data_IF_303989916433
#
_entry.id   IF_303989916433
#
_cell.length_a   1.000
_cell.length_b   1.000
_cell.length_c   1.000
_cell.angle_alpha   90.00
_cell.angle_beta   90.00
_cell.angle_gamma   90.00
#
_symmetry.space_group_name_H-M   'P 1'
#
loop_
_entity.id
_entity.type
_entity.pdbx_description
1 polymer ?
#
# COMPACT_ATOMS: atom_id res chain seq x y z
N UNK A 1 7.02 5.69 -18.04
CA UNK A 1 7.74 5.80 -18.03
C UNK A 1 8.38 6.08 -16.78
N UNK A 2 8.36 6.53 -15.63
CA UNK A 2 8.64 6.03 -14.22
C UNK A 2 8.42 4.46 -13.45
N UNK A 3 6.92 4.49 -14.03
CA UNK A 3 6.89 3.10 -13.81
C UNK A 3 7.66 2.23 -14.24
N UNK A 4 8.16 2.14 -14.94
CA UNK A 4 9.42 1.00 -16.07
C UNK A 4 10.64 1.32 -14.99
N UNK A 5 11.05 2.33 -15.00
CA UNK A 5 12.56 2.34 -14.20
C UNK A 5 12.39 1.98 -12.91
N UNK A 6 11.84 2.25 -12.33
CA UNK A 6 11.52 2.38 -10.72
C UNK A 6 11.04 0.81 -10.01
N UNK A 7 10.10 -0.08 -10.86
CA UNK A 7 9.37 -0.53 -10.05
C UNK A 7 8.07 -0.19 -9.50
N UNK A 8 7.03 -1.04 -9.50
CA UNK A 8 5.58 -0.87 -8.66
C UNK A 8 5.84 -1.50 -7.74
N UNK A 9 6.17 -0.52 -6.45
CA UNK A 9 6.09 -1.17 -5.63
C UNK A 9 4.82 -1.58 -4.52
N UNK A 10 4.25 -3.09 -4.82
CA UNK A 10 3.12 -3.27 -3.74
C UNK A 10 3.00 -3.26 -2.53
N UNK A 11 2.30 -2.63 -1.38
CA UNK A 11 2.33 -3.34 -0.49
C UNK A 11 1.93 -4.57 0.10
N UNK A 12 2.34 -5.06 0.98
CA UNK A 12 2.87 -6.35 1.61
C UNK A 12 1.59 -6.78 1.65
N UNK A 13 0.16 -5.95 1.60
CA UNK A 13 -1.55 -6.57 1.76
C UNK A 13 -1.76 -6.71 0.12
N UNK A 14 -1.01 -6.44 -0.70
CA UNK A 14 -1.42 -7.22 -2.19
C UNK A 14 -0.29 -8.34 -2.68
N UNK A 15 0.80 -7.87 -2.21
CA UNK A 15 1.74 -9.45 -2.30
C UNK A 15 1.51 -10.74 -1.52
N UNK A 16 0.58 -10.48 -0.51
CA UNK A 16 0.66 -11.53 0.50
C UNK A 16 2.10 -11.41 1.78
N UNK A 17 1.66 -12.01 2.56
CA UNK A 17 2.76 -12.25 3.74
C UNK A 17 2.54 -12.16 5.11
N UNK A 18 3.31 -12.10 6.14
CA UNK A 18 3.09 -11.98 7.14
C UNK A 18 3.59 -10.73 7.86
N UNK A 19 2.19 -9.96 8.93
CA UNK A 19 2.49 -8.93 9.66
C UNK A 19 2.81 -9.36 11.03
N UNK A 20 3.89 -8.78 11.29
CA UNK A 20 4.30 -8.85 13.20
C UNK A 20 4.36 -7.46 13.72
N UNK A 21 3.45 -7.56 15.06
CA UNK A 21 3.55 -6.39 15.56
C UNK A 21 4.05 -6.20 17.08
N UNK A 22 5.68 -5.59 16.88
CA UNK A 22 6.03 -5.73 18.70
C UNK A 22 6.21 -4.45 18.91
N UNK A 23 5.18 -4.79 20.27
CA UNK A 23 5.23 -3.66 21.44
C UNK A 23 7.04 -3.77 21.98
N UNK A 24 7.55 -2.76 21.73
CA UNK A 24 8.83 -2.25 22.43
C UNK A 24 9.02 -0.54 23.50
N UNK A 25 10.26 -0.46 23.98
CA UNK A 25 10.24 0.56 24.97
C UNK A 25 11.33 1.56 24.66
N UNK A 26 11.31 2.31 24.28
CA UNK A 26 11.94 3.55 24.00
C UNK A 26 12.18 3.46 22.53
N UNK A 27 13.58 4.00 21.65
CA UNK A 27 13.81 4.52 20.61
C UNK A 27 14.64 3.15 20.02
N UNK A 28 13.44 2.66 18.78
CA UNK A 28 14.27 1.61 17.97
C UNK A 28 14.58 2.12 16.39
N UNK A 29 15.49 1.56 15.92
CA UNK A 29 15.72 2.09 14.09
C UNK A 29 15.01 1.25 13.32
N UNK A 30 13.97 1.48 12.51
CA UNK A 30 13.36 0.80 11.83
C UNK A 30 14.15 -0.41 10.59
N UNK A 31 15.10 0.91 10.17
CA UNK A 31 15.94 0.45 9.01
C UNK A 31 17.05 -0.54 9.14
N UNK A 32 17.56 -0.54 10.86
CA UNK A 32 18.36 -1.41 11.30
C UNK A 32 17.70 -2.50 11.38
N UNK A 33 16.47 -2.79 11.91
CA UNK A 33 15.72 -3.43 12.09
C UNK A 33 15.10 -4.58 11.07
N UNK A 34 14.94 -4.02 10.01
CA UNK A 34 14.77 -4.61 8.81
C UNK A 34 15.96 -4.98 8.18
N UNK A 35 16.91 -4.64 8.04
CA UNK A 35 18.03 -5.12 7.63
C UNK A 35 18.56 -6.92 8.17
N UNK A 36 18.54 -6.53 10.20
CA UNK A 36 18.60 -7.90 10.57
C UNK A 36 17.44 -9.00 10.41
N UNK A 37 16.28 -8.48 10.32
CA UNK A 37 15.47 -9.79 9.70
C UNK A 37 15.58 -10.36 8.60
N UNK A 38 15.84 -9.40 7.31
CA UNK A 38 16.20 -9.75 6.03
C UNK A 38 17.26 -10.95 6.22
N UNK A 39 18.29 -10.51 6.71
CA UNK A 39 19.29 -11.32 6.95
C UNK A 39 18.75 -12.95 8.15
N UNK A 40 18.36 -12.70 8.82
CA UNK A 40 17.62 -13.73 9.50
C UNK A 40 16.81 -14.91 8.48
N UNK A 41 15.92 -14.21 8.00
CA UNK A 41 14.45 -15.48 7.12
C UNK A 41 14.77 -15.30 6.05
N UNK A 42 15.38 -14.10 5.16
CA UNK A 42 15.82 -14.09 3.81
C UNK A 42 14.56 -13.43 3.22
N UNK A 43 13.67 -13.16 3.91
CA UNK A 43 12.55 -12.49 2.98
C UNK A 43 12.29 -10.76 3.12
N UNK A 44 12.09 -10.61 1.68
CA UNK A 44 11.83 -9.24 1.69
C UNK A 44 10.90 -8.74 2.85
N UNK A 45 11.60 -7.46 3.72
CA UNK A 45 10.95 -7.13 4.78
C UNK A 45 10.98 -5.67 4.80
N UNK A 46 9.92 -5.09 5.40
CA UNK A 46 9.89 -3.79 5.24
C UNK A 46 9.52 -3.38 6.81
N UNK A 47 10.34 -2.83 7.72
CA UNK A 47 9.58 -2.32 9.16
C UNK A 47 9.22 -0.81 8.94
N UNK A 48 8.17 -0.58 9.27
CA UNK A 48 7.52 0.61 10.13
C UNK A 48 7.43 0.89 11.72
N UNK A 49 7.42 2.26 11.76
CA UNK A 49 7.41 2.31 13.78
C UNK A 49 5.88 3.29 13.21
N UNK A 50 5.01 3.13 14.32
CA UNK A 50 4.16 3.56 14.94
C UNK A 50 3.73 3.87 16.14
N UNK A 51 3.90 5.13 16.21
CA UNK A 51 3.29 5.32 17.78
C UNK A 51 1.57 6.08 17.99
N UNK A 52 1.40 5.02 18.92
CA UNK A 52 -0.17 5.39 19.19
C UNK A 52 0.10 6.65 20.73
N UNK A 53 0.26 8.01 20.17
CA UNK A 53 0.41 8.65 21.59
C UNK A 53 -0.73 8.90 22.31
N UNK A 54 -1.93 8.35 21.91
CA UNK A 54 -3.15 7.89 23.31
C UNK A 54 -3.06 6.81 24.33
N UNK A 55 -2.00 5.97 24.08
CA UNK A 55 -1.62 4.71 24.91
C UNK A 55 -0.37 4.52 24.93
N UNK A 56 0.68 5.89 25.06
CA UNK A 56 2.18 5.68 25.12
C UNK A 56 2.47 4.28 24.52
N UNK A 57 2.24 3.46 23.68
CA UNK A 57 2.41 2.49 23.05
C UNK A 57 3.48 2.48 21.71
N UNK A 58 4.58 1.94 22.04
CA UNK A 58 5.18 1.84 20.68
C UNK A 58 5.73 0.33 19.73
N UNK A 59 4.76 0.34 18.65
CA UNK A 59 5.14 -0.63 17.76
C UNK A 59 5.68 -0.53 16.72
N UNK A 60 6.39 -2.03 16.67
CA UNK A 60 7.58 -1.64 15.53
C UNK A 60 6.43 -3.13 14.45
N UNK A 61 6.14 -2.25 13.61
CA UNK A 61 5.32 -3.41 12.33
C UNK A 61 6.39 -3.99 11.42
N UNK A 62 6.68 -5.40 11.67
CA UNK A 62 7.65 -5.83 10.82
C UNK A 62 6.32 -6.79 9.20
N UNK A 63 6.66 -6.27 8.18
CA UNK A 63 6.14 -6.54 7.48
C UNK A 63 7.05 -8.06 6.67
N UNK A 64 6.70 -8.92 6.70
CA UNK A 64 8.01 -9.87 5.80
C UNK A 64 6.52 -10.46 4.31
N UNK A 65 7.29 -10.16 3.36
CA UNK A 65 6.52 -10.83 2.27
C UNK A 65 6.70 -11.72 1.93
N UNK A 66 5.73 -12.63 1.52
CA UNK A 66 5.60 -14.33 1.39
C UNK A 66 4.42 -15.05 0.92
N UNK A 67 4.47 -15.99 0.04
CA UNK A 67 3.40 -16.71 -0.35
C UNK A 67 2.63 -17.24 0.48
N UNK A 68 3.10 -17.74 1.70
CA UNK A 68 2.81 -18.47 2.80
C UNK A 68 2.70 -17.67 4.25
N UNK A 69 1.92 -18.22 5.07
CA UNK A 69 1.95 -18.03 6.72
C UNK A 69 3.51 -17.89 7.25
N UNK A 70 4.35 -17.39 7.72
CA UNK A 70 5.68 -17.78 8.63
C UNK A 70 5.39 -18.97 9.67
N UNK A 71 6.53 -19.77 8.96
CA UNK A 71 6.12 -20.77 9.88
C UNK A 71 6.81 -20.37 11.63
N UNK A 72 6.22 -21.14 12.61
CA UNK A 72 6.66 -21.20 13.69
C UNK A 72 8.68 -21.27 14.17
N UNK A 73 9.17 -21.95 13.05
CA UNK A 73 10.65 -21.58 13.56
C UNK A 73 11.15 -20.30 13.20
N UNK A 74 10.65 -19.83 11.54
CA UNK A 74 10.46 -18.64 10.80
C UNK A 74 10.28 -17.47 11.81
N UNK A 75 9.12 -17.51 12.54
CA UNK A 75 8.65 -16.24 13.62
C UNK A 75 9.44 -16.39 14.97
N UNK A 76 9.83 -17.42 15.19
CA UNK A 76 11.02 -17.67 16.10
C UNK A 76 12.29 -17.29 16.21
N UNK A 77 13.35 -17.03 14.59
CA UNK A 77 13.75 -16.97 14.32
C UNK A 77 14.08 -15.18 14.07
N UNK A 78 12.58 -14.61 13.67
CA UNK A 78 12.72 -12.75 13.42
C UNK A 78 12.66 -12.55 15.14
N UNK A 79 12.09 -12.70 16.14
CA UNK A 79 11.96 -12.53 17.83
C UNK A 79 13.49 -12.79 18.08
N UNK A 80 14.14 -13.92 17.68
CA UNK A 80 15.62 -13.65 18.27
C UNK A 80 16.61 -13.08 17.98
N UNK A 81 16.38 -12.90 16.45
CA UNK A 81 17.25 -11.84 16.17
C UNK A 81 16.65 -10.02 16.55
N UNK A 82 15.64 -10.48 16.66
CA UNK A 82 15.13 -8.62 17.35
C UNK A 82 15.54 -8.39 18.53
N UNK A 83 15.40 -9.77 19.40
CA UNK A 83 15.79 -9.50 20.80
C UNK A 83 17.26 -9.29 20.74
N UNK A 84 18.33 -9.97 20.53
CA UNK A 84 19.66 -10.58 20.48
C UNK A 84 20.04 -9.01 20.01
N UNK A 85 19.46 -7.98 19.06
CA UNK A 85 19.88 -7.08 18.48
C UNK A 85 19.30 -5.51 19.55
N UNK A 86 18.67 -5.87 20.24
CA UNK A 86 17.65 -4.87 20.91
C UNK A 86 17.14 -5.27 22.40
N UNK A 87 18.45 -6.15 23.20
CA UNK A 87 17.99 -6.57 24.61
C UNK A 87 17.42 -5.79 25.58
N UNK A 88 17.79 -4.65 25.80
CA UNK A 88 17.59 -3.56 26.81
C UNK A 88 15.78 -2.88 26.44
N UNK A 89 15.15 -2.87 24.57
CA UNK A 89 13.63 -2.79 24.60
C UNK A 89 12.65 -3.40 24.91
N UNK A 90 12.51 -4.79 25.53
CA UNK A 90 11.44 -5.59 25.74
C UNK A 90 10.33 -5.50 24.70
N UNK A 91 11.22 -6.09 23.54
CA UNK A 91 10.33 -6.52 22.82
C UNK A 91 9.25 -7.65 22.64
N UNK A 92 8.31 -7.09 22.98
CA UNK A 92 6.97 -8.06 22.97
C UNK A 92 5.93 -8.67 21.89
N UNK A 93 5.88 -9.68 21.00
CA UNK A 93 5.05 -10.14 20.45
C UNK A 93 3.65 -9.80 20.43
N UNK A 94 2.89 -8.53 20.34
CA UNK A 94 1.60 -8.15 20.66
C UNK A 94 0.38 -9.22 19.56
N UNK A 95 0.75 -9.47 18.01
CA UNK A 95 0.11 -9.18 16.74
C UNK A 95 0.73 -10.11 15.81
N UNK A 96 0.06 -11.18 15.06
CA UNK A 96 0.64 -11.99 14.50
C UNK A 96 -0.59 -11.77 13.22
N UNK A 97 -0.15 -11.65 12.12
CA UNK A 97 -1.25 -11.25 11.19
C UNK A 97 -0.63 -12.19 9.70
N UNK A 98 -1.02 -13.15 9.27
CA UNK A 98 -1.23 -13.86 7.89
C UNK A 98 -1.73 -13.39 7.21
N UNK A 99 -1.71 -12.22 6.00
CA UNK A 99 -2.14 -11.63 4.68
C UNK A 99 -1.89 -12.73 3.58
N UNK A 100 -3.04 -13.38 2.86
CA UNK A 100 -2.61 -14.26 1.93
C UNK A 100 -2.45 -13.86 0.57
N UNK A 101 -1.98 -13.99 -0.63
CA UNK A 101 -1.47 -13.50 -1.51
C UNK A 101 -2.72 -13.29 -2.60
N UNK A 102 -3.09 -14.07 -2.53
CA UNK A 102 -4.59 -14.51 -3.21
C UNK A 102 -5.72 -13.09 -3.23
N UNK A 103 -5.86 -12.79 -2.32
CA UNK A 103 -6.73 -11.52 -1.62
C UNK A 103 -6.48 -10.55 -2.49
N UNK A 104 -4.85 -10.05 -2.23
CA UNK A 104 -4.54 -8.73 -2.25
C UNK A 104 -4.60 -8.60 -4.04
N UNK A 105 -3.65 -9.77 -4.86
CA UNK A 105 -4.07 -9.59 -6.05
C UNK A 105 -5.47 -9.40 -7.17
N UNK A 106 -6.42 -10.19 -6.42
CA UNK A 106 -7.55 -10.26 -6.40
C UNK A 106 -7.97 -8.79 -5.91
N UNK A 107 -8.25 -7.82 -4.85
CA UNK A 107 -8.59 -6.82 -4.98
C UNK A 107 -8.03 -5.47 -5.64
N UNK A 108 -6.37 -5.89 -5.97
CA UNK A 108 -5.87 -4.53 -7.17
C UNK A 108 -6.43 -4.98 -8.26
N UNK A 109 -6.85 -6.38 -9.07
CA UNK A 109 -7.43 -6.57 -9.91
C UNK A 109 -8.86 -5.96 -10.37
N UNK A 110 -9.85 -6.43 -9.06
CA UNK A 110 -10.83 -5.69 -9.02
C UNK A 110 -11.28 -4.82 -8.84
N UNK A 111 -10.20 -3.79 -8.33
CA UNK A 111 -9.83 -2.49 -8.17
C UNK A 111 -9.86 -1.45 -9.62
N UNK A 112 -8.94 -2.09 -10.34
CA UNK A 112 -8.62 -1.32 -11.68
C UNK A 112 -9.72 -1.98 -12.44
N UNK A 113 -10.55 -2.79 -12.09
CA UNK A 113 -11.58 -3.05 -13.24
C UNK A 113 -12.50 -2.53 -12.91
N UNK A 114 -13.10 -2.11 -11.46
CA UNK A 114 -13.86 -0.57 -11.03
C UNK A 114 -13.59 0.69 -11.30
N UNK A 115 -12.37 0.87 -11.37
CA UNK A 115 -11.89 2.08 -11.67
C UNK A 115 -12.07 2.26 -13.20
N UNK A 116 -11.68 1.63 -14.40
CA UNK A 116 -12.22 1.49 -15.61
C UNK A 116 -13.33 1.47 -15.79
N UNK A 117 -14.72 0.56 -15.35
CA UNK A 117 -16.03 1.03 -15.35
C UNK A 117 -16.66 2.05 -14.82
N UNK A 118 -15.84 2.68 -13.87
CA UNK A 118 -16.60 4.25 -13.20
C UNK A 118 -15.94 5.19 -14.42
N UNK A 119 -14.68 5.25 -15.17
CA UNK A 119 -14.38 5.74 -16.43
C UNK A 119 -15.55 5.79 -17.55
N UNK A 120 -16.03 4.43 -17.70
CA UNK A 120 -17.02 4.28 -18.55
C UNK A 120 -18.23 4.36 -18.68
N UNK A 121 -19.09 4.42 -17.19
CA UNK A 121 -20.05 5.26 -16.95
C UNK A 121 -20.14 6.35 -16.33
N UNK A 122 -19.03 7.26 -16.52
CA UNK A 122 -19.02 8.83 -16.40
C UNK A 122 -18.96 9.32 -17.86
N UNK A 123 -18.02 8.15 -18.80
CA UNK A 123 -18.29 8.90 -20.09
C UNK A 123 -19.88 8.83 -20.93
N UNK A 124 -20.47 7.83 -20.30
CA UNK A 124 -21.59 7.66 -20.88
C UNK A 124 -22.83 8.56 -20.47
N UNK A 125 -22.50 9.16 -18.96
CA UNK A 125 -23.27 10.11 -18.43
C UNK A 125 -23.09 11.62 -18.81
N UNK A 126 -21.86 12.08 -18.88
CA UNK A 126 -21.11 13.14 -19.52
C UNK A 126 -21.88 13.12 -20.98
N UNK A 127 -21.84 12.11 -21.99
CA UNK A 127 -22.11 12.09 -23.40
C UNK A 127 -23.44 12.52 -23.24
N UNK A 128 -24.27 11.65 -22.41
CA UNK A 128 -26.04 12.16 -22.27
C UNK A 128 -26.20 13.45 -21.75
N UNK A 129 -25.19 13.56 -20.70
CA UNK A 129 -25.74 14.80 -20.24
C UNK A 129 -25.59 16.37 -20.93
N UNK A 130 -24.46 16.37 -21.49
CA UNK A 130 -24.02 17.22 -22.10
C UNK A 130 -24.12 17.35 -23.88
N UNK A 131 -24.85 16.35 -24.43
CA UNK A 131 -25.61 16.13 -25.45
C UNK A 131 -25.78 17.52 -26.59
N UNK A 132 -26.32 18.96 -25.59
CA UNK A 132 -27.00 20.02 -25.83
C UNK A 132 -26.08 21.02 -26.14
N UNK A 133 -24.67 20.97 -25.38
CA UNK A 133 -23.42 22.03 -25.34
C UNK A 133 -22.54 21.79 -25.99
N UNK A 134 -22.14 20.88 -26.28
CA UNK A 134 -20.85 20.48 -26.76
C UNK A 134 -20.60 18.94 -27.20
N UNK A 135 -21.36 17.74 -26.86
CA UNK A 135 -21.39 16.45 -26.97
C UNK A 135 -19.95 15.60 -26.80
N UNK A 136 -19.67 14.98 -27.75
CA UNK A 136 -18.60 14.03 -27.21
C UNK A 136 -17.24 14.61 -27.08
N UNK A 137 -17.10 15.62 -27.63
CA UNK A 137 -16.03 16.44 -27.64
C UNK A 137 -15.51 16.49 -26.11
N UNK A 138 -16.65 17.23 -25.34
CA UNK A 138 -16.49 17.65 -23.90
C UNK A 138 -16.23 16.34 -23.19
N UNK A 139 -16.76 15.16 -23.56
CA UNK A 139 -17.10 14.22 -22.86
C UNK A 139 -15.17 13.27 -23.00
N UNK A 140 -14.79 13.40 -23.83
CA UNK A 140 -13.38 12.95 -24.72
C UNK A 140 -12.16 14.11 -23.67
N UNK A 141 -12.69 15.10 -23.86
CA UNK A 141 -11.45 16.10 -22.93
C UNK A 141 -11.85 15.58 -21.33
N UNK A 142 -12.90 15.39 -20.97
CA UNK A 142 -13.25 14.92 -19.52
C UNK A 142 -12.24 13.56 -19.03
N UNK A 143 -12.12 12.94 -20.22
CA UNK A 143 -11.44 11.58 -19.92
C UNK A 143 -9.98 12.37 -20.17
N UNK A 144 -9.53 13.13 -20.83
CA UNK A 144 -7.97 13.34 -20.66
C UNK A 144 -7.93 14.05 -19.63
N UNK A 145 -8.40 14.42 -18.88
CA UNK A 145 -8.37 15.26 -17.84
C UNK A 145 -8.38 14.66 -16.93
N UNK A 146 -8.54 13.60 -16.71
CA UNK A 146 -8.84 12.47 -15.51
C UNK A 146 -8.19 11.75 -15.59
N UNK A 147 -7.45 11.48 -16.77
CA UNK A 147 -6.27 10.14 -17.07
C UNK A 147 -4.91 11.10 -16.54
N UNK A 148 -4.94 12.02 -16.97
CA UNK A 148 -3.59 12.89 -16.64
C UNK A 148 -3.88 13.02 -14.92
N UNK A 149 -4.89 13.36 -14.06
CA UNK A 149 -4.75 13.67 -13.23
C UNK A 149 -4.53 12.26 -12.36
N UNK A 150 -5.00 11.07 -12.68
CA UNK A 150 -4.59 10.12 -12.11
C UNK A 150 -2.95 9.18 -12.38
N UNK A 151 -3.11 10.23 -13.41
CA UNK A 151 -1.05 9.34 -13.72
C UNK A 151 -0.35 10.77 -13.16
N UNK A 152 -0.73 11.48 -12.90
CA UNK A 152 0.22 12.73 -11.89
C UNK A 152 0.37 12.26 -10.39
N UNK A 153 -1.13 11.10 -9.72
CA UNK A 153 -0.96 11.11 -8.34
C UNK A 153 -0.09 9.52 -8.56
N UNK A 154 -0.42 8.60 -9.42
CA UNK A 154 0.53 7.74 -9.45
C UNK A 154 2.03 7.88 -9.03
N UNK A 155 2.64 8.71 -10.46
CA UNK A 155 3.60 9.31 -10.64
C UNK A 155 4.10 9.83 -9.04
N UNK A 156 3.82 10.34 -8.27
CA UNK A 156 4.33 10.75 -7.35
C UNK A 156 4.39 9.71 -6.19
N UNK A 157 3.54 8.97 -6.27
CA UNK A 157 3.90 7.93 -5.26
C UNK A 157 4.50 7.09 -6.04
N UNK A 158 5.01 6.57 -7.03
CA UNK A 158 5.79 6.10 -7.75
C UNK A 158 7.61 6.30 -7.21
N UNK A 159 7.46 7.75 -7.75
CA UNK A 159 8.75 8.69 -7.37
C UNK A 159 9.14 8.85 -6.18
N UNK A 160 8.12 8.85 -4.92
CA UNK A 160 8.54 9.07 -3.20
C UNK A 160 8.57 7.50 -3.55
N UNK A 161 8.27 6.36 -3.64
CA UNK A 161 8.70 4.86 -3.24
C UNK A 161 7.47 4.76 -2.23
N UNK A 162 6.25 5.33 -1.89
CA UNK A 162 5.13 5.48 -1.35
C UNK A 162 4.38 3.94 -2.03
N UNK A 163 4.24 2.84 -1.00
CA UNK A 163 3.44 1.46 -1.27
C UNK A 163 1.98 2.09 -2.09
N UNK A 164 2.01 1.16 -2.59
CA UNK A 164 0.37 1.73 -3.33
C UNK A 164 -0.12 0.58 -2.71
N UNK A 165 -1.05 1.26 -1.92
CA UNK A 165 -2.38 0.41 -0.77
C UNK A 165 -3.82 0.79 -1.22
N UNK A 166 -4.61 0.09 0.08
CA UNK A 166 -5.99 0.66 -0.28
C UNK A 166 -6.53 2.24 -0.15
N UNK A 167 -5.58 2.55 0.66
CA UNK A 167 -5.25 3.99 0.89
C UNK A 167 -4.79 4.90 -0.39
N UNK A 168 -4.25 4.55 -1.20
CA UNK A 168 -3.85 5.10 -2.62
C UNK A 168 -5.42 4.83 -3.64
N UNK A 169 -5.78 3.64 -3.20
CA UNK A 169 -6.82 3.67 -4.40
C UNK A 169 -8.25 4.29 -3.73
N UNK A 170 -8.32 4.52 -2.46
CA UNK A 170 -9.13 5.33 -2.02
C UNK A 170 -8.96 7.13 -2.25
N UNK A 171 -7.35 7.49 -2.40
CA UNK A 171 -7.41 8.89 -2.70
C UNK A 171 -7.66 8.91 -4.46
N UNK A 172 -7.29 8.17 -5.17
CA UNK A 172 -7.73 8.36 -6.61
C UNK A 172 -9.26 8.45 -6.69
N UNK A 173 -10.32 7.07 -5.92
CA UNK A 173 -11.17 7.68 -6.42
C UNK A 173 -11.83 9.08 -5.54
N UNK A 174 -11.23 9.48 -4.58
CA UNK A 174 -11.36 10.70 -4.24
C UNK A 174 -11.08 12.18 -5.21
N UNK A 175 -10.03 11.96 -6.31
CA UNK A 175 -9.64 12.94 -6.59
C UNK A 175 -11.02 12.53 -7.99
N UNK A 176 -10.49 12.05 -8.60
CA UNK A 176 -11.49 11.31 -9.92
C UNK A 176 -13.14 12.13 -9.06
N UNK A 177 -13.76 11.57 -8.56
CA UNK A 177 -14.60 12.38 -8.37
C UNK A 177 -14.97 14.20 -8.17
N UNK A 178 -14.14 14.47 -7.74
CA UNK A 178 -13.56 16.12 -7.33
C UNK A 178 -13.26 16.47 -8.87
N UNK A 179 -12.39 16.21 -9.32
CA UNK A 179 -12.21 16.28 -11.04
C UNK A 179 -13.59 16.61 -11.68
N UNK A 180 -14.16 15.25 -12.10
CA UNK A 180 -15.34 15.25 -12.28
C UNK A 180 -16.23 16.30 -12.14
N UNK A 181 -16.54 16.82 -10.85
CA UNK A 181 -17.57 17.69 -10.56
C UNK A 181 -16.85 19.09 -11.01
N UNK A 182 -15.64 19.34 -11.20
CA UNK A 182 -15.17 20.45 -11.56
C UNK A 182 -14.98 20.68 -12.81
N UNK A 183 -15.37 19.28 -13.98
CA UNK A 183 -14.92 19.21 -15.01
C UNK A 183 -16.55 19.56 -16.08
#
# INVERSE_FOLDING_TARGET
>A
VAAFINGIHLDIQFKGGTILKYAYVSTIDAEQAEKIIQQSVGKITNCQLQSNMALDNQMLIVSLAGNEALTSEEERAVTAALTQAYPDRQLTLSESLTVEPFIGRHFFTNGLIAIALSFLLILVYVGFRFRNIGGLSAGAMAIIALFHDVFIVTAVFIIFKIPLNDAFIAAILTIIGFSINDT
#
